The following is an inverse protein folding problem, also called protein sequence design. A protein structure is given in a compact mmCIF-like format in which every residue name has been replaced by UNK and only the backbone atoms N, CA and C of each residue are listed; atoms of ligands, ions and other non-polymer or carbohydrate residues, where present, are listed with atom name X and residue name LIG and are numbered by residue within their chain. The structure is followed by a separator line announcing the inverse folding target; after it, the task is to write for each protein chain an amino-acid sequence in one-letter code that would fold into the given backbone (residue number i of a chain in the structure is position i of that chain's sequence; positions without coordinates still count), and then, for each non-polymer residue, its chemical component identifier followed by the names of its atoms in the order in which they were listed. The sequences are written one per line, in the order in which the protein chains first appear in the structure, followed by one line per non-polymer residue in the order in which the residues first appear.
data_IF_501699431272
#
_entry.id   IF_501699431272
#
_cell.length_a   1.000
_cell.length_b   1.000
_cell.length_c   1.000
_cell.angle_alpha   90.00
_cell.angle_beta   90.00
_cell.angle_gamma   90.00
#
_symmetry.space_group_name_H-M   'P 1'
#
loop_
_entity.id
_entity.type
_entity.pdbx_description
1 polymer ?
#
# COMPACT_ATOMS: atom_id res chain seq x y z
N UNK A 1 18.81 21.33 -27.51
CA UNK A 1 16.97 21.60 -27.75
C UNK A 1 16.34 20.98 -26.37
N UNK A 2 15.19 22.29 -25.93
CA UNK A 2 14.83 22.43 -24.52
C UNK A 2 13.06 22.05 -25.21
N UNK A 3 12.70 20.65 -24.65
CA UNK A 3 11.11 20.61 -24.71
C UNK A 3 10.55 21.37 -23.57
N UNK A 4 9.76 22.42 -24.14
CA UNK A 4 9.23 23.09 -22.80
C UNK A 4 7.50 21.91 -22.69
N UNK A 5 7.59 21.56 -21.67
CA UNK A 5 6.19 20.89 -21.33
C UNK A 5 5.19 22.22 -20.61
N UNK A 6 3.98 22.38 -21.72
CA UNK A 6 2.96 22.83 -20.64
C UNK A 6 1.80 22.36 -20.35
N UNK A 7 1.33 22.83 -19.20
CA UNK A 7 0.42 21.96 -18.42
C UNK A 7 -0.73 22.71 -18.92
N UNK A 8 -1.93 21.81 -19.57
CA UNK A 8 -3.37 22.29 -19.90
C UNK A 8 -4.22 21.81 -18.91
N UNK A 9 -4.98 23.80 -18.26
CA UNK A 9 -5.85 23.22 -17.01
C UNK A 9 -7.27 22.72 -17.91
N UNK A 10 -8.12 21.94 -17.39
CA UNK A 10 -9.20 21.46 -17.84
C UNK A 10 -10.34 21.53 -16.94
N UNK A 11 -11.20 23.17 -16.65
CA UNK A 11 -11.76 23.44 -15.55
C UNK A 11 -13.41 22.63 -15.55
N UNK A 12 -13.09 21.43 -16.38
CA UNK A 12 -14.95 20.88 -16.21
C UNK A 12 -14.77 19.67 -15.23
N UNK A 13 -15.02 19.75 -14.50
CA UNK A 13 -16.12 18.88 -13.10
C UNK A 13 -17.08 19.65 -12.71
N UNK A 14 -18.72 18.63 -13.22
CA UNK A 14 -19.45 19.49 -12.47
C UNK A 14 -19.68 18.85 -11.13
N UNK A 15 -19.97 19.70 -9.59
CA UNK A 15 -20.41 19.28 -8.76
C UNK A 15 -21.71 18.10 -8.60
N UNK A 16 -21.71 17.37 -7.49
CA UNK A 16 -22.76 16.51 -7.33
C UNK A 16 -24.41 17.56 -7.08
N UNK A 17 -25.20 17.53 -7.73
CA UNK A 17 -26.37 17.61 -6.82
C UNK A 17 -26.89 16.88 -6.06
N UNK A 18 -27.86 17.59 -5.31
CA UNK A 18 -28.53 16.98 -3.96
C UNK A 18 -29.90 16.28 -4.37
N UNK A 19 -29.93 14.97 -3.66
CA UNK A 19 -30.78 14.10 -4.20
C UNK A 19 -32.27 14.65 -3.00
N UNK A 20 -33.52 14.82 -3.22
CA UNK A 20 -34.74 14.75 -2.54
C UNK A 20 -35.18 13.77 -2.12
N UNK A 21 -36.04 13.67 -1.37
CA UNK A 21 -36.37 12.03 -0.14
C UNK A 21 -37.70 11.48 -1.12
N UNK A 22 -37.62 9.67 -0.46
CA UNK A 22 -39.42 9.53 -1.09
C UNK A 22 -40.36 10.08 -0.55
N UNK A 23 -41.33 9.73 -2.22
CA UNK A 23 -42.31 9.70 -1.83
C UNK A 23 -42.83 7.97 -1.37
N UNK A 24 -43.71 7.81 -0.62
CA UNK A 24 -44.89 6.72 -0.36
C UNK A 24 -45.67 6.57 -1.55
N UNK A 25 -46.19 5.21 -1.76
CA UNK A 25 -47.64 5.39 -2.55
C UNK A 25 -47.45 4.20 -1.76
N UNK A 26 -49.02 3.58 -0.97
CA UNK A 26 -50.12 2.78 -1.10
C UNK A 26 -50.33 1.44 -1.82
N UNK A 27 -50.84 0.75 -1.15
CA UNK A 27 -50.68 -0.60 -1.96
C UNK A 27 -52.50 -0.73 -2.66
N UNK A 28 -52.69 -1.27 -4.21
CA UNK A 28 -53.75 -1.25 -4.69
C UNK A 28 -53.77 -2.93 -4.52
N UNK A 29 -54.86 -3.77 -3.95
CA UNK A 29 -55.06 -4.73 -4.45
C UNK A 29 -56.26 -5.01 -5.42
N UNK A 30 -56.02 -6.08 -6.11
CA UNK A 30 -57.39 -6.52 -6.42
C UNK A 30 -56.77 -7.96 -7.63
N UNK A 31 -56.84 -9.17 -7.59
CA UNK A 31 -58.14 -10.30 -8.22
C UNK A 31 -57.28 -10.89 -9.83
N UNK A 32 -56.94 -12.39 -9.02
CA UNK A 32 -56.34 -13.19 -10.00
C UNK A 32 -55.72 -14.72 -9.78
N UNK A 33 -56.58 -15.27 -9.22
CA UNK A 33 -55.69 -16.84 -8.63
C UNK A 33 -56.37 -17.29 -10.22
N UNK A 34 -55.26 -18.12 -11.06
CA UNK A 34 -55.82 -19.14 -11.57
C UNK A 34 -54.36 -19.82 -11.98
N UNK A 35 -54.77 -20.92 -11.33
CA UNK A 35 -54.42 -22.30 -10.78
C UNK A 35 -53.24 -22.67 -12.50
N UNK A 36 -51.99 -23.69 -12.04
CA UNK A 36 -51.42 -24.77 -12.64
C UNK A 36 -50.49 -23.98 -13.49
N UNK A 37 -49.21 -24.94 -12.75
CA UNK A 37 -47.76 -24.70 -13.04
C UNK A 37 -46.72 -25.67 -12.24
N UNK A 38 -47.23 -26.73 -11.61
CA UNK A 38 -45.51 -27.55 -10.36
C UNK A 38 -44.52 -27.03 -11.14
N UNK A 39 -43.90 -26.07 -11.18
CA UNK A 39 -42.69 -25.50 -11.52
C UNK A 39 -41.83 -26.58 -10.83
N UNK A 40 -41.01 -27.93 -11.29
CA UNK A 40 -39.80 -28.16 -9.99
C UNK A 40 -38.51 -27.47 -10.06
N UNK A 41 -38.34 -27.29 -9.05
CA UNK A 41 -36.66 -26.51 -8.30
C UNK A 41 -36.56 -25.24 -9.36
N UNK A 42 -36.83 -24.67 -8.22
CA UNK A 42 -35.57 -23.23 -7.99
C UNK A 42 -34.18 -24.16 -7.50
N UNK A 43 -33.34 -24.39 -8.45
CA UNK A 43 -32.17 -25.26 -8.18
C UNK A 43 -31.32 -24.11 -7.09
N UNK A 44 -31.33 -24.31 -6.05
CA UNK A 44 -30.37 -23.57 -5.96
C UNK A 44 -29.16 -22.45 -6.52
N UNK A 45 -29.29 -21.68 -6.34
CA UNK A 45 -28.53 -20.89 -6.20
C UNK A 45 -27.30 -20.89 -5.36
N UNK A 46 -26.91 -21.60 -5.52
CA UNK A 46 -25.69 -22.29 -4.30
C UNK A 46 -24.75 -21.25 -4.30
N UNK A 47 -25.17 -20.28 -3.54
CA UNK A 47 -24.27 -19.08 -2.85
C UNK A 47 -22.70 -19.92 -2.40
N UNK A 48 -22.03 -20.38 -2.66
CA UNK A 48 -20.35 -20.72 -2.34
C UNK A 48 -20.50 -20.49 -1.45
N UNK A 49 -20.67 -20.37 -0.12
CA UNK A 49 -20.09 -19.74 1.21
C UNK A 49 -18.28 -20.05 0.90
N UNK A 50 -17.52 -18.67 0.38
CA UNK A 50 -16.34 -18.86 0.30
C UNK A 50 -16.32 -19.10 1.75
N UNK A 51 -15.41 -19.98 2.73
CA UNK A 51 -15.35 -20.09 3.87
C UNK A 51 -14.71 -18.60 4.56
N UNK A 52 -14.29 -18.95 6.16
CA UNK A 52 -13.52 -18.15 6.42
C UNK A 52 -11.97 -17.82 6.28
N UNK A 53 -11.86 -17.90 4.92
CA UNK A 53 -10.71 -18.13 4.14
C UNK A 53 -9.33 -16.83 4.13
N UNK A 54 -9.96 -15.92 4.83
CA UNK A 54 -8.43 -14.67 5.01
C UNK A 54 -7.65 -15.70 5.14
N UNK A 55 -7.51 -16.14 6.34
CA UNK A 55 -5.61 -16.34 6.39
C UNK A 55 -5.03 -17.23 5.50
N UNK A 56 -5.19 -18.34 4.94
CA UNK A 56 -5.06 -18.99 4.34
C UNK A 56 -4.31 -17.50 2.69
N UNK A 57 -5.24 -17.16 2.54
CA UNK A 57 -4.96 -16.48 1.86
C UNK A 57 -3.49 -15.03 1.96
N UNK A 58 -3.63 -14.93 2.98
CA UNK A 58 -2.56 -14.04 3.62
C UNK A 58 -1.08 -14.92 3.65
N UNK A 59 -1.19 -16.51 4.29
CA UNK A 59 -0.10 -17.21 4.06
C UNK A 59 0.34 -17.63 2.44
N UNK A 60 -0.63 -17.69 1.40
CA UNK A 60 -0.32 -17.78 0.18
C UNK A 60 0.51 -16.61 -0.27
N UNK A 61 -0.02 -15.31 -0.29
CA UNK A 61 0.84 -14.52 -0.42
C UNK A 61 2.34 -13.80 0.29
N UNK A 62 2.51 -13.97 1.23
CA UNK A 62 3.28 -14.07 1.93
C UNK A 62 4.36 -15.43 1.74
N UNK A 63 3.91 -16.45 1.35
CA UNK A 63 5.11 -17.58 1.27
C UNK A 63 5.79 -17.30 -0.59
N UNK A 64 4.49 -16.55 -1.52
CA UNK A 64 5.03 -16.38 -2.58
C UNK A 64 6.06 -15.22 -2.55
N UNK A 65 5.78 -14.12 -1.61
CA UNK A 65 6.91 -12.87 -1.32
C UNK A 65 7.93 -13.45 -1.08
N UNK A 66 7.80 -14.76 -0.16
CA UNK A 66 9.24 -15.17 0.27
C UNK A 66 9.88 -15.78 -0.56
N UNK A 67 9.38 -17.07 -1.66
CA UNK A 67 9.89 -16.93 -2.43
C UNK A 67 10.67 -16.63 -3.37
N UNK A 68 9.89 -15.54 -3.83
CA UNK A 68 10.67 -14.45 -5.06
C UNK A 68 11.41 -13.84 -4.15
N UNK A 69 11.61 -13.46 -2.58
CA UNK A 69 12.83 -12.94 -2.14
C UNK A 69 13.65 -14.08 -2.14
N UNK A 70 14.02 -15.23 -1.79
CA UNK A 70 14.87 -16.25 -1.48
C UNK A 70 15.88 -15.83 -2.46
N UNK A 71 15.51 -15.57 -4.16
CA UNK A 71 16.62 -15.32 -4.87
C UNK A 71 17.59 -14.20 -4.60
N UNK A 72 17.46 -13.35 -4.26
CA UNK A 72 17.88 -12.69 -3.23
C UNK A 72 18.88 -12.60 -1.98
N UNK A 73 18.80 -13.86 -1.68
CA UNK A 73 19.73 -13.99 -0.06
C UNK A 73 21.04 -13.95 0.04
N UNK A 74 21.69 -14.23 -1.07
CA UNK A 74 23.29 -14.04 -1.25
C UNK A 74 23.02 -13.03 -2.20
N UNK A 75 22.61 -11.58 -2.49
CA UNK A 75 22.68 -10.56 -2.76
C UNK A 75 24.37 -10.06 -1.88
N UNK A 76 25.02 -9.09 -3.03
CA UNK A 76 25.66 -7.85 -2.12
C UNK A 76 24.85 -7.09 -1.89
N UNK A 77 25.73 -5.72 -1.53
CA UNK A 77 25.78 -4.68 -1.48
C UNK A 77 25.39 -3.85 -2.80
N UNK A 78 24.00 -3.29 -2.58
CA UNK A 78 24.14 -2.42 -3.98
C UNK A 78 24.53 -0.78 -3.68
N UNK A 79 24.66 0.02 -4.55
CA UNK A 79 24.81 1.39 -4.48
C UNK A 79 25.04 1.97 -3.08
N UNK A 80 23.63 1.98 -2.87
CA UNK A 80 22.80 2.85 -1.64
C UNK A 80 23.96 1.89 -0.14
N UNK A 81 24.18 1.36 -0.31
CA UNK A 81 23.95 -0.04 1.21
C UNK A 81 25.48 0.91 1.46
N UNK A 82 26.49 0.39 0.33
CA UNK A 82 27.84 0.62 0.31
C UNK A 82 28.23 2.17 1.54
N UNK A 83 28.25 3.18 0.83
CA UNK A 83 28.44 4.33 1.39
C UNK A 83 27.51 3.97 2.93
N UNK A 84 26.13 3.63 3.24
CA UNK A 84 25.31 3.71 4.39
C UNK A 84 26.15 2.67 5.21
N UNK A 85 26.41 1.36 4.82
CA UNK A 85 26.61 0.49 5.99
C UNK A 85 27.90 0.12 6.22
N UNK A 86 28.70 0.43 5.13
CA UNK A 86 30.68 0.01 5.28
C UNK A 86 31.07 1.21 5.52
N UNK A 87 31.04 2.06 4.67
CA UNK A 87 31.74 3.64 5.09
C UNK A 87 31.07 4.65 5.96
N UNK A 88 29.90 4.33 6.53
CA UNK A 88 29.52 5.38 7.73
C UNK A 88 29.68 4.73 8.99
N UNK A 89 30.63 5.81 9.70
CA UNK A 89 31.36 6.31 10.84
C UNK A 89 30.37 5.93 12.07
N UNK A 90 29.26 6.25 11.61
CA UNK A 90 28.20 6.03 13.07
C UNK A 90 28.07 4.54 12.74
N UNK A 91 27.59 3.92 11.67
CA UNK A 91 27.36 2.19 11.69
C UNK A 91 28.68 1.41 12.47
N UNK A 92 29.97 1.88 11.59
CA UNK A 92 30.96 1.50 12.14
C UNK A 92 31.63 1.46 13.28
N UNK A 93 30.53 2.06 14.41
CA UNK A 93 31.15 1.97 15.81
C UNK A 93 31.90 3.47 16.62
N UNK A 94 32.37 3.62 15.30
CA UNK A 94 33.76 4.74 15.55
C UNK A 94 33.56 5.71 16.46
N UNK A 95 32.25 6.55 16.49
CA UNK A 95 32.10 7.31 17.48
C UNK A 95 31.12 6.66 18.68
N UNK A 96 30.49 7.72 19.55
CA UNK A 96 29.77 7.60 20.82
C UNK A 96 28.41 7.85 19.60
N UNK A 97 27.45 6.98 20.60
CA UNK A 97 26.12 6.10 20.10
C UNK A 97 24.62 7.86 19.99
N UNK A 98 25.52 8.70 21.08
CA UNK A 98 24.86 10.02 20.60
C UNK A 98 25.48 10.66 18.68
N UNK A 99 26.39 10.81 18.63
CA UNK A 99 26.46 11.29 17.35
C UNK A 99 25.86 11.19 15.97
N UNK A 100 24.93 9.62 16.37
CA UNK A 100 23.89 9.32 15.16
C UNK A 100 22.54 10.21 15.37
N UNK A 101 22.01 10.75 16.33
CA UNK A 101 21.35 11.92 16.20
C UNK A 101 21.68 13.49 15.71
N UNK A 102 22.64 13.41 15.91
CA UNK A 102 23.39 14.58 14.71
C UNK A 102 23.85 14.42 13.29
N UNK A 103 24.31 13.51 12.77
CA UNK A 103 23.93 13.36 11.20
C UNK A 103 23.75 13.11 10.88
N UNK A 104 23.40 12.50 9.14
CA UNK A 104 22.43 12.24 8.02
C UNK A 104 22.56 10.35 8.47
N UNK A 105 21.61 9.90 7.72
CA UNK A 105 22.09 8.51 7.02
C UNK A 105 23.38 8.42 6.55
N UNK A 106 24.03 8.98 6.11
CA UNK A 106 24.95 8.81 5.49
C UNK A 106 26.79 9.19 6.34
N UNK A 107 26.02 9.28 7.92
CA UNK A 107 27.47 9.67 8.70
C UNK A 107 27.67 11.13 8.29
N UNK A 108 26.78 12.19 8.02
CA UNK A 108 27.46 13.33 7.27
C UNK A 108 27.04 14.33 8.64
N UNK A 109 27.50 15.47 9.34
CA UNK A 109 26.98 15.67 10.43
C UNK A 109 25.80 16.83 9.79
N UNK A 110 24.37 16.96 10.61
CA UNK A 110 23.28 17.14 9.62
C UNK A 110 23.03 19.12 9.71
N UNK A 111 24.45 19.62 10.19
CA UNK A 111 24.66 20.98 10.12
C UNK A 111 25.76 21.24 8.77
N UNK A 112 25.99 20.29 8.04
CA UNK A 112 26.64 20.20 7.17
C UNK A 112 26.20 20.55 5.97
N UNK A 113 26.38 21.57 4.62
CA UNK A 113 25.97 21.77 3.62
C UNK A 113 25.87 20.67 2.48
N UNK A 114 27.11 19.71 2.76
CA UNK A 114 27.47 18.62 2.22
C UNK A 114 26.16 17.65 2.35
N UNK A 115 25.30 17.56 4.00
CA UNK A 115 24.58 17.00 4.19
C UNK A 115 23.38 17.00 3.23
N UNK A 116 23.09 15.60 3.49
CA UNK A 116 21.36 15.02 2.37
C UNK A 116 20.49 15.29 3.08
N UNK A 117 20.57 15.76 4.07
CA UNK A 117 19.30 15.90 5.29
C UNK A 117 18.42 14.70 5.66
N UNK A 118 18.63 13.56 5.09
CA UNK A 118 18.01 12.55 5.53
C UNK A 118 18.08 11.97 7.08
N UNK A 119 17.18 12.42 7.70
CA UNK A 119 17.30 11.87 9.28
C UNK A 119 17.00 10.32 9.49
N UNK A 120 17.49 9.59 9.70
CA UNK A 120 16.96 8.19 9.88
C UNK A 120 18.12 7.57 10.99
N UNK A 121 18.06 8.11 12.32
CA UNK A 121 18.95 7.34 13.49
C UNK A 121 18.48 5.92 14.22
N UNK A 122 17.32 5.53 14.15
CA UNK A 122 16.98 4.75 14.39
C UNK A 122 17.38 3.34 13.24
N UNK A 123 17.11 3.56 11.71
CA UNK A 123 18.19 2.66 10.67
C UNK A 123 19.39 2.91 10.84
N UNK A 124 19.92 3.98 11.46
CA UNK A 124 21.47 3.57 11.45
C UNK A 124 21.80 2.89 12.37
N UNK A 125 20.95 2.86 13.37
CA UNK A 125 21.04 1.99 14.94
C UNK A 125 21.32 0.05 14.66
N UNK A 126 20.31 0.30 14.21
CA UNK A 126 19.94 -1.25 13.41
C UNK A 126 21.21 -1.88 12.86
N UNK A 127 22.20 -0.91 12.32
CA UNK A 127 23.30 -1.58 11.44
C UNK A 127 24.92 -1.47 12.49
N UNK A 128 24.44 -0.60 13.41
CA UNK A 128 25.77 -0.39 13.95
C UNK A 128 25.96 -1.67 15.40
#
# INVERSE_FOLDING_TARGET
MKRRVTIVYNPSHPHPAHHPPHQHHKPSTDGGCCANGAAPECSQAQRQSVPEQGWCMYLAVGLIAALCYLNGIQGDFVHDDIPAITLNKDVLGHGPVAQVFRNDFWGTPMADLSSHKSYRPLTTLTFR
#
